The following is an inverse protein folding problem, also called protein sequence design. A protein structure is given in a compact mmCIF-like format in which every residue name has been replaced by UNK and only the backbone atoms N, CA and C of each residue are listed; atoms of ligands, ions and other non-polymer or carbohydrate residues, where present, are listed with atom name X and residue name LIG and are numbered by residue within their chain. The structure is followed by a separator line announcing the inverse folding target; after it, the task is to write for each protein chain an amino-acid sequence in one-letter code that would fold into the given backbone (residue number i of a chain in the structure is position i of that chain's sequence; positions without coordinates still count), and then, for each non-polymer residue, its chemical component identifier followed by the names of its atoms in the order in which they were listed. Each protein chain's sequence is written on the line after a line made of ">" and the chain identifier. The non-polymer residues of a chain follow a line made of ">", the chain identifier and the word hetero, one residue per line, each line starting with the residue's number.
data_IF_621479841050
#
_entry.id   IF_621479841050
#
_cell.length_a   1.000
_cell.length_b   1.000
_cell.length_c   1.000
_cell.angle_alpha   90.00
_cell.angle_beta   90.00
_cell.angle_gamma   90.00
#
_symmetry.space_group_name_H-M   'P 1'
#
loop_
_entity.id
_entity.type
_entity.pdbx_description
1 polymer ?
#
# COMPACT_ATOMS: atom_id res chain seq x y z
N UNK A 1 -1.80 35.66 -23.46
CA UNK A 1 -0.46 34.48 -22.72
C UNK A 1 -0.94 34.00 -21.37
N UNK A 2 -1.76 35.00 -20.99
CA UNK A 2 -2.36 34.37 -19.66
C UNK A 2 -3.13 33.19 -19.49
N UNK A 3 -3.93 32.66 -20.39
CA UNK A 3 -4.69 31.54 -20.20
C UNK A 3 -3.80 30.42 -20.32
N UNK A 4 -2.82 30.56 -21.18
CA UNK A 4 -2.03 29.40 -21.39
C UNK A 4 -1.09 29.72 -19.89
N UNK A 5 -0.60 30.41 -19.60
CA UNK A 5 0.25 30.37 -18.15
C UNK A 5 -0.75 29.68 -17.01
N UNK A 6 -1.83 30.25 -16.91
CA UNK A 6 -2.64 30.03 -16.07
C UNK A 6 -2.73 28.07 -16.08
N UNK A 7 -3.10 27.64 -17.26
CA UNK A 7 -3.62 26.30 -17.67
C UNK A 7 -2.08 25.55 -17.52
N UNK A 8 -1.08 26.09 -17.67
CA UNK A 8 0.33 25.24 -17.03
C UNK A 8 0.40 25.19 -15.68
N UNK A 9 -0.33 26.37 -15.03
CA UNK A 9 -0.10 26.45 -13.40
C UNK A 9 -1.30 25.24 -13.06
N UNK A 10 -1.97 25.13 -13.47
CA UNK A 10 -2.96 23.80 -13.09
C UNK A 10 -2.62 22.98 -13.50
N UNK A 11 -2.32 22.82 -14.85
CA UNK A 11 -1.38 21.30 -15.07
C UNK A 11 -0.46 20.88 -13.95
N UNK A 12 0.60 21.95 -13.12
CA UNK A 12 1.64 21.18 -12.39
C UNK A 12 0.87 21.07 -11.10
N UNK A 13 0.29 22.28 -10.26
CA UNK A 13 -0.26 21.94 -9.44
C UNK A 13 -1.38 20.55 -9.28
N UNK A 14 -2.07 19.99 -10.30
CA UNK A 14 -2.42 18.43 -10.27
C UNK A 14 -1.61 17.42 -10.47
N UNK A 15 -0.93 17.68 -11.25
CA UNK A 15 0.29 16.87 -11.73
C UNK A 15 1.43 16.58 -9.87
N UNK A 16 1.65 17.79 -9.20
CA UNK A 16 2.16 17.14 -7.94
C UNK A 16 1.29 16.79 -6.95
N UNK A 17 0.18 17.34 -6.65
CA UNK A 17 -1.24 16.70 -5.72
C UNK A 17 -1.36 15.63 -5.75
N UNK A 18 -2.08 15.33 -7.06
CA UNK A 18 -2.33 13.54 -7.00
C UNK A 18 -1.34 12.52 -7.17
N UNK A 19 -0.22 12.66 -7.29
CA UNK A 19 0.75 11.40 -6.65
C UNK A 19 0.86 11.62 -5.33
N UNK A 20 0.82 12.99 -4.37
CA UNK A 20 1.12 13.00 -3.17
C UNK A 20 -0.31 12.48 -1.91
N UNK A 21 -1.49 12.02 -2.75
CA UNK A 21 -2.66 12.06 -2.37
C UNK A 21 -3.24 10.26 -2.80
N UNK A 22 -2.10 9.83 -3.85
CA UNK A 22 -2.33 8.31 -3.82
C UNK A 22 -1.32 7.92 -2.74
N UNK A 23 -2.16 7.63 -1.40
CA UNK A 23 -1.33 7.38 -0.44
C UNK A 23 -1.29 5.62 -0.64
N UNK A 24 0.17 4.96 -0.18
CA UNK A 24 0.68 4.33 -0.25
C UNK A 24 -0.54 3.29 0.35
N UNK A 25 -0.92 2.25 -0.37
CA UNK A 25 -2.29 1.35 0.18
C UNK A 25 -1.29 0.32 0.17
N UNK A 26 -1.06 -0.88 1.50
CA UNK A 26 -0.65 -1.38 2.45
C UNK A 26 -1.32 -2.75 1.63
N UNK A 27 -0.53 -3.85 1.39
CA UNK A 27 -0.41 -4.89 1.17
C UNK A 27 -1.50 -5.99 2.79
N UNK A 28 -2.61 -6.05 2.74
CA UNK A 28 -2.90 -6.31 3.83
C UNK A 28 -3.52 -7.89 3.25
N UNK A 29 -3.91 -9.31 4.15
CA UNK A 29 -3.55 -10.03 3.97
C UNK A 29 -5.06 -10.17 4.65
N UNK A 30 -5.85 -10.73 3.27
CA UNK A 30 -7.40 -10.50 3.59
C UNK A 30 -7.91 -12.20 4.03
N UNK A 31 -7.20 -13.45 4.43
CA UNK A 31 -7.48 -14.28 4.77
C UNK A 31 -6.03 -15.13 5.67
N UNK A 32 -6.53 -15.96 6.29
CA UNK A 32 -5.03 -17.19 6.78
C UNK A 32 -5.39 -18.72 6.42
N UNK A 33 -4.08 -19.10 6.46
CA UNK A 33 -4.44 -20.58 6.23
C UNK A 33 -3.51 -20.83 7.29
N UNK A 34 -4.97 -22.28 8.59
CA UNK A 34 -3.93 -22.44 9.80
C UNK A 34 -3.07 -23.52 9.36
N UNK A 35 -3.02 -24.53 8.32
CA UNK A 35 -2.52 -25.54 7.56
C UNK A 35 -0.95 -24.70 6.73
N UNK A 36 -0.28 -24.23 6.98
CA UNK A 36 1.23 -23.76 6.48
C UNK A 36 2.21 -25.61 6.73
N UNK A 37 2.62 -25.99 5.31
CA UNK A 37 3.32 -26.62 5.54
C UNK A 37 5.00 -26.11 6.12
N UNK A 38 5.41 -27.17 6.87
CA UNK A 38 6.81 -26.83 7.60
C UNK A 38 7.67 -26.55 6.37
N UNK A 39 7.83 -27.25 5.30
CA UNK A 39 9.06 -26.73 4.47
C UNK A 39 8.81 -25.23 4.19
N UNK A 40 7.69 -24.73 3.78
CA UNK A 40 7.25 -23.33 3.48
C UNK A 40 7.67 -22.71 4.34
N UNK A 41 7.51 -22.77 6.03
CA UNK A 41 7.83 -21.76 6.90
C UNK A 41 9.57 -21.74 6.95
N UNK A 42 10.03 -22.88 6.90
CA UNK A 42 11.47 -22.57 6.67
C UNK A 42 12.58 -22.18 5.46
N UNK A 43 11.57 -22.17 4.52
CA UNK A 43 12.13 -21.29 3.34
C UNK A 43 11.94 -19.71 3.58
N UNK A 44 11.06 -19.46 3.76
CA UNK A 44 11.17 -18.26 4.53
C UNK A 44 11.61 -17.28 5.31
N UNK A 45 13.21 -16.84 4.81
CA UNK A 45 14.17 -16.10 5.83
C UNK A 45 13.50 -14.85 6.51
N UNK A 46 12.25 -13.96 6.27
CA UNK A 46 11.36 -13.22 6.54
C UNK A 46 10.16 -13.71 6.98
N UNK A 47 9.19 -13.15 8.15
CA UNK A 47 7.84 -13.24 8.12
C UNK A 47 7.84 -11.45 8.89
N UNK A 48 6.93 -11.14 8.09
CA UNK A 48 6.21 -9.45 8.15
C UNK A 48 4.36 -10.10 9.28
N UNK A 49 4.30 -9.31 10.49
CA UNK A 49 3.64 -9.42 11.24
C UNK A 49 2.77 -8.23 10.75
N UNK A 50 1.46 -8.55 10.28
CA UNK A 50 0.40 -7.50 10.27
C UNK A 50 -0.66 -7.67 11.61
N UNK A 51 -1.17 -6.53 12.18
CA UNK A 51 -1.58 -6.21 13.04
C UNK A 51 -3.28 -5.52 12.25
N UNK A 52 -4.19 -5.77 13.18
CA UNK A 52 -5.75 -5.61 13.28
C UNK A 52 -6.05 -3.97 13.52
N UNK A 53 -4.86 -3.39 14.13
CA UNK A 53 -4.91 -1.47 14.47
C UNK A 53 -4.70 -1.01 14.06
N UNK A 54 -4.09 -1.15 12.54
CA UNK A 54 -3.55 -0.56 11.27
C UNK A 54 -5.02 -0.14 10.28
N UNK A 55 -4.19 -0.06 9.02
CA UNK A 55 -5.00 -0.26 7.78
C UNK A 55 -5.66 -1.90 7.20
N UNK A 56 -5.33 -2.70 8.01
CA UNK A 56 -5.89 -3.81 7.47
C UNK A 56 -6.99 -4.24 9.01
N UNK A 57 -7.47 -5.37 8.67
CA UNK A 57 -8.36 -5.51 9.59
C UNK A 57 -8.84 -7.01 10.19
N UNK A 58 -7.20 -7.96 9.92
CA UNK A 58 -7.11 -9.02 10.54
C UNK A 58 -5.59 -9.19 11.10
N UNK A 59 -5.45 -10.18 12.00
CA UNK A 59 -3.99 -10.59 12.55
C UNK A 59 -3.76 -11.47 11.49
N UNK A 60 -2.53 -11.67 11.10
CA UNK A 60 -1.43 -12.24 9.78
C UNK A 60 -0.29 -12.58 10.17
N UNK A 61 0.34 -13.54 9.50
CA UNK A 61 1.61 -13.71 9.23
C UNK A 61 1.94 -14.27 7.76
N UNK A 62 3.14 -13.66 7.36
CA UNK A 62 3.05 -13.61 5.84
C UNK A 62 4.55 -13.40 5.61
#
# INVERSE_FOLDING_TARGET
>A
MELRAAALALLLVCAIIFPATQGYMPHCCVKTSKYVPRYILRSRGRYQIQTDKGACDIPAVM
#
